data_IF_459124348916
#
_entry.id   IF_459124348916
#
_cell.length_a   1.000
_cell.length_b   1.000
_cell.length_c   1.000
_cell.angle_alpha   90.00
_cell.angle_beta   90.00
_cell.angle_gamma   90.00
#
_symmetry.space_group_name_H-M   'P 1'
#
loop_
_entity.id
_entity.type
_entity.pdbx_description
1 polymer ?
#
# COMPACT_ATOMS: atom_id res chain seq x y z
N UNK A 1 -12.63 33.56 -31.74
CA UNK A 1 -12.23 33.78 -30.15
C UNK A 1 -12.35 32.06 -30.29
N UNK A 2 -11.23 31.35 -30.22
CA UNK A 2 -11.57 29.71 -30.32
C UNK A 2 -10.38 29.44 -29.28
N UNK A 3 -10.99 29.04 -28.49
CA UNK A 3 -9.90 28.38 -27.05
C UNK A 3 -9.62 27.34 -27.74
N UNK A 4 -8.54 26.81 -27.92
CA UNK A 4 -7.61 25.62 -27.57
C UNK A 4 -7.13 24.83 -26.60
N UNK A 5 -8.04 23.72 -26.73
CA UNK A 5 -8.22 22.66 -25.77
C UNK A 5 -6.62 21.96 -25.92
N UNK A 6 -5.32 22.16 -25.44
CA UNK A 6 -4.28 21.49 -25.66
C UNK A 6 -4.02 20.29 -24.76
N UNK A 7 -4.41 19.27 -25.23
CA UNK A 7 -4.49 17.98 -25.33
C UNK A 7 -3.35 17.44 -25.01
N UNK A 8 -3.24 16.87 -23.44
CA UNK A 8 -1.99 16.22 -22.97
C UNK A 8 -2.11 14.64 -23.39
N UNK A 9 -1.29 15.19 -24.52
CA UNK A 9 -1.01 13.60 -24.95
C UNK A 9 0.06 13.21 -23.76
N UNK A 10 -0.21 11.80 -23.24
CA UNK A 10 0.57 11.33 -22.16
C UNK A 10 -0.62 9.96 -21.89
N UNK A 11 -0.55 9.26 -23.66
CA UNK A 11 -0.83 7.71 -23.44
C UNK A 11 0.51 7.09 -23.20
N UNK A 12 0.64 6.27 -22.17
CA UNK A 12 1.28 5.58 -21.25
C UNK A 12 0.54 4.26 -20.90
N UNK A 13 0.77 2.90 -21.27
CA UNK A 13 -0.31 1.74 -20.48
C UNK A 13 -0.13 1.62 -19.45
N UNK A 14 -0.88 2.05 -18.09
CA UNK A 14 -1.13 1.74 -17.06
C UNK A 14 -1.87 0.43 -16.93
N UNK A 15 -1.01 -0.32 -16.27
CA UNK A 15 -1.88 -1.50 -15.71
C UNK A 15 -2.67 -1.25 -14.65
N UNK A 16 -4.14 -1.27 -14.83
CA UNK A 16 -5.02 -1.28 -13.74
C UNK A 16 -4.94 -2.59 -13.20
N UNK A 17 -5.30 -1.95 -12.20
CA UNK A 17 -5.83 -2.56 -10.64
C UNK A 17 -6.77 -3.23 -10.31
N UNK A 18 -7.40 -4.91 -10.09
CA UNK A 18 -8.32 -4.56 -10.18
C UNK A 18 -8.68 -4.80 -8.30
N UNK A 19 -9.53 -4.41 -7.80
CA UNK A 19 -10.67 -4.19 -6.49
C UNK A 19 -11.35 -5.39 -6.13
N UNK A 20 -10.78 -6.23 -5.57
CA UNK A 20 -11.56 -6.92 -4.62
C UNK A 20 -11.97 -6.60 -3.19
N UNK A 21 -13.82 -5.95 -3.07
CA UNK A 21 -14.19 -6.08 -1.99
C UNK A 21 -14.44 -7.29 -1.12
N UNK A 22 -14.17 -7.90 -0.09
CA UNK A 22 -14.45 -8.41 0.85
C UNK A 22 -15.98 -8.01 1.87
N UNK A 23 -17.29 -8.59 1.60
CA UNK A 23 -18.29 -8.24 2.50
C UNK A 23 -18.41 -9.46 3.38
N UNK A 24 -18.40 -9.05 4.52
CA UNK A 24 -18.33 -10.17 5.84
C UNK A 24 -19.83 -9.67 6.24
N UNK A 25 -20.96 -10.41 5.54
CA UNK A 25 -22.11 -10.15 6.53
C UNK A 25 -22.26 -11.59 7.20
N UNK A 26 -22.64 -11.82 8.29
CA UNK A 26 -22.88 -12.71 9.32
C UNK A 26 -24.84 -12.74 9.41
N UNK A 27 -25.42 -13.76 9.03
CA UNK A 27 -26.79 -13.78 9.12
C UNK A 27 -26.70 -14.34 10.58
N UNK A 28 -27.36 -13.57 11.53
CA UNK A 28 -27.67 -14.09 12.98
C UNK A 28 -29.06 -15.30 12.80
N UNK A 29 -29.42 -16.30 12.86
CA UNK A 29 -30.37 -17.06 13.12
C UNK A 29 -31.09 -16.74 14.41
N UNK A 30 -32.24 -16.33 13.97
CA UNK A 30 -33.41 -15.96 15.08
C UNK A 30 -34.72 -17.34 14.73
N UNK A 31 -34.82 -18.37 14.54
CA UNK A 31 -36.19 -18.52 14.89
C UNK A 31 -36.80 -18.90 15.73
N UNK A 32 -38.62 -18.34 15.22
CA UNK A 32 -39.51 -18.15 15.98
C UNK A 32 -40.64 -17.53 15.46
N UNK A 33 -41.53 -18.20 15.52
CA UNK A 33 -43.00 -17.78 14.66
C UNK A 33 -43.98 -16.72 15.38
N UNK A 34 -44.87 -16.47 14.52
CA UNK A 34 -45.83 -16.03 14.71
C UNK A 34 -45.88 -14.46 15.60
N UNK A 35 -47.75 -13.83 15.14
CA UNK A 35 -47.91 -13.06 13.79
C UNK A 35 -48.47 -11.81 13.76
N UNK A 36 -48.53 -10.80 12.77
CA UNK A 36 -49.34 -9.39 12.09
C UNK A 36 -50.08 -9.07 13.47
N UNK A 37 -49.65 -7.69 13.56
CA UNK A 37 -50.19 -6.15 13.88
C UNK A 37 -49.77 -5.03 13.97
N UNK A 38 -50.47 -3.90 13.17
CA UNK A 38 -49.92 -2.57 13.08
C UNK A 38 -48.58 -1.67 13.93
N UNK A 39 -47.73 -1.66 12.72
CA UNK A 39 -46.97 -0.15 13.08
C UNK A 39 -47.02 0.62 11.80
N UNK A 40 -47.42 1.55 11.55
CA UNK A 40 -47.06 2.52 10.66
C UNK A 40 -45.17 3.22 10.36
N UNK A 41 -44.61 2.63 9.61
CA UNK A 41 -42.92 3.20 9.86
C UNK A 41 -43.07 3.90 8.36
N UNK A 42 -42.87 4.96 8.33
CA UNK A 42 -42.07 6.01 7.46
C UNK A 42 -40.70 5.05 6.72
N UNK A 43 -40.71 4.06 6.08
CA UNK A 43 -39.27 3.58 5.53
C UNK A 43 -39.28 3.61 4.69
N UNK A 44 -38.84 4.68 3.72
CA UNK A 44 -38.48 4.91 2.52
C UNK A 44 -37.31 2.94 2.54
N UNK A 45 -37.52 2.22 1.73
CA UNK A 45 -36.90 1.30 1.59
C UNK A 45 -35.10 1.64 0.94
N UNK A 46 -34.21 1.71 2.16
CA UNK A 46 -32.99 2.18 1.46
C UNK A 46 -32.69 0.39 1.32
N UNK A 47 -32.24 1.39 -0.36
CA UNK A 47 -31.26 0.27 -1.72
C UNK A 47 -30.58 -0.58 -0.03
N UNK A 48 -31.25 -1.92 -0.44
CA UNK A 48 -30.68 -3.70 0.29
C UNK A 48 -29.01 -3.15 0.08
N UNK A 49 -28.04 -3.22 0.76
CA UNK A 49 -26.34 -4.17 1.10
C UNK A 49 -25.86 -4.89 -0.78
N UNK A 50 -26.46 -3.65 -1.83
CA UNK A 50 -25.23 -3.48 -3.09
C UNK A 50 -23.94 -3.09 -2.43
N UNK A 51 -23.05 -4.01 -2.73
CA UNK A 51 -21.57 -2.89 -2.48
C UNK A 51 -21.89 -1.79 -3.43
N UNK A 52 -21.54 -0.86 -2.40
CA UNK A 52 -21.64 0.58 -3.19
C UNK A 52 -20.22 0.37 -3.84
N UNK A 53 -20.14 0.75 -5.38
CA UNK A 53 -18.94 0.52 -6.23
C UNK A 53 -18.45 2.22 -5.79
N UNK A 54 -17.36 1.98 -5.69
CA UNK A 54 -16.03 3.02 -5.12
C UNK A 54 -15.01 2.94 -5.60
N UNK A 55 -14.71 4.42 -6.51
CA UNK A 55 -13.92 4.97 -7.14
C UNK A 55 -12.48 5.55 -6.06
N UNK A 56 -11.28 4.76 -6.36
CA UNK A 56 -10.35 5.38 -5.25
C UNK A 56 -9.02 5.30 -6.29
N UNK A 57 -7.85 6.23 -6.19
CA UNK A 57 -6.41 5.76 -6.98
C UNK A 57 -5.79 4.90 -5.91
N UNK A 58 -4.92 4.45 -6.67
CA UNK A 58 -4.01 3.43 -5.29
C UNK A 58 -3.49 4.30 -4.49
N UNK A 59 -2.37 5.05 -4.78
CA UNK A 59 -2.31 6.51 -3.70
C UNK A 59 -1.13 7.58 -4.57
N UNK A 60 -0.06 7.00 -4.79
CA UNK A 60 1.06 7.81 -5.59
C UNK A 60 0.54 8.56 -7.09
N UNK A 61 0.65 9.65 -7.43
CA UNK A 61 0.59 10.81 -8.50
C UNK A 61 1.58 10.95 -9.15
N UNK A 62 1.21 11.46 -10.44
CA UNK A 62 2.59 12.01 -11.00
C UNK A 62 3.07 13.59 -10.50
N UNK A 63 4.08 13.38 -10.32
CA UNK A 63 4.57 14.38 -9.58
C UNK A 63 4.86 15.78 -10.61
N UNK A 64 4.25 16.82 -10.62
CA UNK A 64 4.24 17.90 -11.90
C UNK A 64 5.71 18.15 -12.31
N UNK A 65 6.51 18.89 -13.41
CA UNK A 65 7.58 19.42 -13.53
C UNK A 65 8.04 20.67 -12.83
N UNK A 66 6.84 21.49 -11.95
CA UNK A 66 7.01 22.53 -11.21
C UNK A 66 7.65 22.01 -9.61
N UNK A 67 7.15 20.67 -9.60
CA UNK A 67 7.53 20.08 -7.82
C UNK A 67 8.93 19.66 -7.99
N UNK A 68 9.30 19.21 -9.43
CA UNK A 68 10.53 18.64 -9.02
C UNK A 68 11.69 20.01 -9.31
N UNK A 69 11.24 21.28 -10.61
CA UNK A 69 12.26 22.39 -10.29
C UNK A 69 12.26 22.62 -9.30
N UNK A 70 11.09 22.57 -8.14
CA UNK A 70 11.06 23.32 -7.02
C UNK A 70 11.95 22.47 -5.89
N UNK A 71 12.39 20.83 -5.64
CA UNK A 71 12.99 20.48 -5.54
C UNK A 71 14.00 20.36 -5.55
N UNK A 72 14.66 20.64 -6.58
CA UNK A 72 16.28 21.05 -7.29
C UNK A 72 16.41 22.16 -6.25
N UNK A 73 15.61 23.71 -6.87
CA UNK A 73 15.94 24.67 -6.21
C UNK A 73 16.14 24.52 -4.42
N UNK A 74 15.75 23.77 -3.63
CA UNK A 74 15.90 23.37 -2.23
C UNK A 74 17.20 23.05 -2.03
N UNK A 75 17.63 21.53 -3.00
CA UNK A 75 18.61 21.35 -2.81
C UNK A 75 19.70 21.95 -3.46
N UNK A 76 19.62 23.01 -4.34
CA UNK A 76 20.47 23.54 -4.82
C UNK A 76 20.81 25.30 -3.44
N UNK A 77 20.07 25.09 -2.59
CA UNK A 77 19.78 26.21 -1.64
C UNK A 77 19.13 27.84 -2.19
N UNK A 78 18.59 27.58 -3.35
CA UNK A 78 18.19 28.67 -3.88
C UNK A 78 16.66 29.39 -3.59
N UNK A 79 16.02 27.82 -2.73
CA UNK A 79 14.71 27.60 -2.17
C UNK A 79 14.79 27.50 -0.95
N UNK A 80 14.48 27.73 0.18
CA UNK A 80 14.24 28.00 1.75
C UNK A 80 13.30 26.75 1.82
N UNK A 81 13.35 26.41 3.24
CA UNK A 81 12.33 24.81 3.16
C UNK A 81 10.78 25.47 3.48
N UNK A 82 10.46 26.73 3.56
CA UNK A 82 9.17 27.32 4.21
C UNK A 82 8.60 27.37 2.26
N UNK A 83 9.52 28.05 1.81
CA UNK A 83 9.34 28.43 0.36
C UNK A 83 9.00 27.01 -0.34
N UNK A 84 9.74 26.19 -0.21
CA UNK A 84 9.74 24.64 -0.90
C UNK A 84 8.11 24.19 -0.04
N UNK A 85 7.86 24.18 1.21
CA UNK A 85 6.22 23.84 1.24
C UNK A 85 5.37 24.16 0.87
N UNK A 86 5.57 25.81 0.72
CA UNK A 86 4.62 26.58 -0.14
C UNK A 86 4.10 25.51 -1.10
N UNK A 87 4.93 25.33 -2.31
CA UNK A 87 5.04 25.18 -3.42
C UNK A 87 4.29 23.86 -3.52
N UNK A 88 4.74 22.87 -2.40
CA UNK A 88 4.39 21.63 -2.23
C UNK A 88 2.95 21.35 -2.04
N UNK A 89 2.41 22.49 -1.14
CA UNK A 89 1.01 22.28 -0.72
C UNK A 89 0.07 22.92 -1.50
N UNK A 90 0.77 23.62 -2.54
CA UNK A 90 -0.49 24.43 -3.75
C UNK A 90 -0.28 23.14 -4.62
N UNK A 91 0.71 22.26 -4.92
CA UNK A 91 0.30 21.04 -5.79
C UNK A 91 -0.31 19.84 -5.34
N UNK A 92 0.11 19.75 -3.91
CA UNK A 92 -1.50 18.87 -3.22
C UNK A 92 -2.72 19.19 -3.24
N UNK A 93 -2.77 20.55 -2.79
CA UNK A 93 -4.29 21.13 -3.04
C UNK A 93 -4.96 20.42 -4.56
N UNK A 94 -4.31 21.24 -5.51
CA UNK A 94 -4.49 20.65 -6.73
C UNK A 94 -4.53 19.17 -7.07
N UNK A 95 -3.90 18.75 -6.77
CA UNK A 95 -3.77 17.10 -6.85
C UNK A 95 -5.27 16.65 -6.34
N UNK A 96 -5.56 17.01 -5.40
CA UNK A 96 -6.95 16.62 -4.29
C UNK A 96 -8.29 17.36 -5.17
N UNK A 97 -8.41 18.14 -5.83
CA UNK A 97 -9.51 19.27 -6.06
C UNK A 97 -9.26 18.38 -7.74
N UNK A 98 -8.12 18.01 -7.99
CA UNK A 98 -8.52 17.70 -9.44
C UNK A 98 -9.26 15.77 -9.20
N UNK A 99 -8.99 15.08 -8.32
CA UNK A 99 -9.60 14.07 -7.67
C UNK A 99 -10.78 14.56 -7.74
N UNK A 100 -11.24 14.89 -6.80
CA UNK A 100 -12.82 15.79 -6.48
C UNK A 100 -13.11 16.04 -7.79
N UNK A 101 -12.61 16.69 -8.56
CA UNK A 101 -13.42 17.51 -9.56
C UNK A 101 -13.68 16.47 -10.85
N UNK A 102 -12.40 15.16 -11.16
CA UNK A 102 -12.94 13.79 -11.67
C UNK A 102 -14.13 12.73 -11.05
N UNK A 103 -14.59 13.48 -9.98
CA UNK A 103 -15.74 12.60 -9.02
C UNK A 103 -15.29 11.41 -8.28
N UNK A 104 -13.78 10.88 -8.16
CA UNK A 104 -14.12 10.59 -6.99
C UNK A 104 -14.23 9.70 -5.86
N UNK A 105 -14.55 9.18 -5.41
CA UNK A 105 -15.25 8.64 -3.97
C UNK A 105 -14.33 8.35 -2.95
N UNK A 106 -13.07 8.49 -2.98
CA UNK A 106 -12.00 8.11 -1.95
C UNK A 106 -10.63 9.13 -2.52
N UNK A 107 -10.34 10.21 -2.06
CA UNK A 107 -8.96 10.48 -2.48
C UNK A 107 -7.68 10.27 -1.84
N UNK A 108 -6.40 10.92 -2.31
CA UNK A 108 -5.17 10.94 -1.72
C UNK A 108 -4.54 12.00 -1.55
N UNK A 109 -3.49 12.42 -1.13
CA UNK A 109 -2.61 14.05 -1.68
C UNK A 109 -1.57 13.17 -2.53
N UNK A 110 -1.77 12.06 -3.04
CA UNK A 110 -0.90 11.46 -4.18
C UNK A 110 0.57 11.43 -3.83
N UNK A 111 0.75 11.10 -2.24
CA UNK A 111 2.21 10.92 -1.63
C UNK A 111 3.70 11.45 -2.62
N UNK A 112 2.83 12.98 -2.87
CA UNK A 112 4.01 14.27 -3.42
C UNK A 112 4.64 14.68 -2.78
N UNK A 113 4.87 14.30 -1.25
CA UNK A 113 5.84 15.30 -0.28
C UNK A 113 6.88 13.98 -0.08
N UNK A 114 6.56 12.68 -0.62
CA UNK A 114 7.64 11.45 -0.91
C UNK A 114 8.15 11.45 -1.71
N UNK A 115 9.15 11.15 -1.58
CA UNK A 115 9.91 10.83 -2.76
C UNK A 115 10.19 8.73 -3.40
N UNK A 116 10.03 8.37 -2.33
CA UNK A 116 9.88 6.84 -2.08
C UNK A 116 8.48 6.53 -1.41
N UNK A 117 7.66 5.30 -1.80
CA UNK A 117 6.63 4.86 -0.92
C UNK A 117 7.21 4.10 0.45
N UNK A 118 8.63 3.61 0.26
CA UNK A 118 8.76 3.38 1.71
C UNK A 118 9.42 4.26 2.76
N UNK A 119 9.29 5.79 1.70
CA UNK A 119 9.14 6.99 3.28
C UNK A 119 8.28 7.32 4.27
N UNK A 120 6.97 6.57 4.04
CA UNK A 120 5.97 6.25 4.65
C UNK A 120 6.99 5.87 6.43
N UNK A 121 7.45 5.03 6.43
CA UNK A 121 8.37 4.58 7.58
C UNK A 121 10.11 4.97 7.85
N UNK A 122 10.81 5.44 6.17
CA UNK A 122 11.78 5.55 6.44
C UNK A 122 12.29 7.19 6.78
N UNK A 123 11.17 7.90 6.76
CA UNK A 123 11.36 9.18 7.03
C UNK A 123 10.62 9.57 8.57
N UNK A 124 10.01 8.22 9.01
CA UNK A 124 9.02 8.13 10.47
C UNK A 124 10.00 7.86 11.60
N UNK A 125 11.57 7.16 11.04
CA UNK A 125 11.53 5.68 12.45
C UNK A 125 13.22 6.39 11.87
N UNK A 126 13.90 6.56 13.67
CA UNK A 126 15.19 6.44 14.28
C UNK A 126 15.89 5.02 14.39
N UNK A 127 16.83 5.07 14.97
CA UNK A 127 17.90 3.89 14.90
C UNK A 127 18.11 2.94 14.06
N UNK A 128 18.11 3.26 12.49
CA UNK A 128 19.06 3.11 11.46
C UNK A 128 20.07 3.73 11.12
N UNK A 129 21.23 3.37 10.60
CA UNK A 129 22.65 3.86 10.36
C UNK A 129 22.20 4.64 8.65
N UNK A 130 21.67 5.79 9.18
CA UNK A 130 21.18 6.82 8.01
C UNK A 130 21.91 7.59 7.27
N UNK A 131 22.05 8.06 5.88
CA UNK A 131 22.35 9.29 5.61
C UNK A 131 20.85 10.03 5.01
N UNK A 132 20.83 11.55 4.25
CA UNK A 132 19.72 12.09 3.63
C UNK A 132 19.66 11.32 2.31
N UNK A 133 18.76 11.60 1.49
CA UNK A 133 18.21 10.79 0.18
C UNK A 133 18.32 12.69 -0.41
N UNK A 134 18.96 12.72 -2.04
CA UNK A 134 18.51 13.91 -2.74
C UNK A 134 18.20 13.35 -3.80
N UNK A 135 17.46 13.86 -4.28
CA UNK A 135 16.36 13.98 -6.12
C UNK A 135 18.21 12.83 -7.01
N UNK A 136 19.11 13.79 -6.68
CA UNK A 136 20.34 13.09 -7.60
C UNK A 136 19.93 11.52 -7.39
N UNK A 137 20.48 11.40 -5.96
CA UNK A 137 20.85 9.72 -5.65
C UNK A 137 19.18 8.82 -6.12
N UNK A 138 18.48 9.35 -6.17
CA UNK A 138 17.11 8.72 -6.53
C UNK A 138 17.11 8.34 -8.16
N UNK A 139 17.77 9.22 -8.56
CA UNK A 139 18.05 9.56 -10.55
C UNK A 139 18.87 8.76 -10.78
N UNK A 140 19.88 8.41 -10.17
CA UNK A 140 21.14 7.15 -9.61
C UNK A 140 20.46 6.12 -10.01
N UNK A 141 19.31 5.67 -9.49
CA UNK A 141 18.85 4.09 -9.01
C UNK A 141 17.94 3.69 -10.04
N UNK A 142 18.48 4.55 -11.39
CA UNK A 142 17.72 4.74 -12.90
C UNK A 142 18.02 4.58 -13.58
N UNK A 143 19.68 4.73 -13.40
CA UNK A 143 20.66 5.49 -14.44
C UNK A 143 20.46 3.97 -15.15
N UNK A 144 20.53 3.96 -16.44
CA UNK A 144 20.87 2.52 -17.57
C UNK A 144 19.27 2.07 -17.46
N UNK A 145 18.72 1.97 -16.62
CA UNK A 145 17.18 1.91 -16.75
C UNK A 145 16.30 2.10 -18.03
N UNK A 146 15.85 1.36 -18.38
CA UNK A 146 15.11 1.26 -20.03
C UNK A 146 14.10 0.89 -20.04
N UNK A 147 12.54 1.58 -19.96
CA UNK A 147 10.97 1.22 -20.18
C UNK A 147 10.73 -0.14 -20.44
N UNK A 148 9.87 -0.67 -20.04
CA UNK A 148 9.23 -1.72 -20.38
C UNK A 148 10.43 -3.24 -20.84
N UNK A 149 11.62 -3.47 -18.69
CA UNK A 149 11.84 -4.42 -18.84
C UNK A 149 12.13 -4.45 -17.50
N UNK A 150 12.65 -5.81 -16.93
CA UNK A 150 12.74 -5.90 -15.25
C UNK A 150 14.45 -5.20 -15.13
N UNK A 151 13.91 -4.31 -14.03
CA UNK A 151 15.06 -3.62 -13.27
C UNK A 151 15.19 -4.04 -12.17
N UNK A 152 16.20 -4.56 -11.19
CA UNK A 152 17.03 -4.63 -9.90
C UNK A 152 17.69 -3.28 -9.49
N UNK A 153 17.33 -2.46 -8.84
CA UNK A 153 17.56 -1.16 -8.59
C UNK A 153 19.01 -1.44 -7.83
N UNK A 154 20.09 -1.22 -8.51
CA UNK A 154 21.56 -1.77 -7.69
C UNK A 154 21.84 -1.12 -6.23
N UNK A 155 22.52 -2.27 -5.73
CA UNK A 155 23.20 -1.93 -4.61
C UNK A 155 23.97 -0.53 -4.18
N UNK A 156 23.38 0.95 -4.08
CA UNK A 156 23.83 1.53 -4.03
C UNK A 156 24.41 1.68 -2.71
N UNK A 157 26.10 1.35 -2.91
CA UNK A 157 26.71 1.15 -1.70
C UNK A 157 27.16 2.63 -1.21
N UNK A 158 26.49 3.45 -0.45
CA UNK A 158 26.42 4.93 0.00
C UNK A 158 25.54 5.14 1.52
N UNK A 159 24.99 6.16 1.70
CA UNK A 159 24.25 6.50 2.47
C UNK A 159 23.12 6.71 2.18
N UNK A 160 21.91 6.52 2.63
CA UNK A 160 20.53 6.91 1.70
C UNK A 160 19.15 6.12 2.91
N UNK A 161 17.92 6.64 2.99
CA UNK A 161 17.13 6.46 3.67
C UNK A 161 16.84 4.96 4.26
N UNK A 162 16.43 4.42 5.41
CA UNK A 162 16.17 3.30 5.54
C UNK A 162 15.02 2.79 5.00
N UNK A 163 15.04 1.42 4.97
CA UNK A 163 14.06 0.43 4.10
C UNK A 163 14.79 0.60 2.50
N UNK A 164 15.05 1.73 1.88
CA UNK A 164 15.36 2.20 0.49
C UNK A 164 16.07 0.75 0.28
N UNK A 165 16.94 0.85 0.88
CA UNK A 165 18.06 -0.55 0.64
C UNK A 165 18.18 -1.54 2.30
N UNK A 166 19.67 -2.25 1.79
CA UNK A 166 19.25 -3.11 3.47
C UNK A 166 19.93 -2.21 4.45
N UNK A 167 19.76 -2.47 5.59
CA UNK A 167 20.53 -1.43 6.23
C UNK A 167 20.79 -2.20 7.43
N UNK A 168 21.42 -2.33 8.58
CA UNK A 168 21.52 -2.65 9.79
C UNK A 168 20.88 -1.27 11.04
N UNK A 169 20.68 -1.26 11.93
CA UNK A 169 20.59 -0.48 12.93
C UNK A 169 21.69 -0.48 14.20
N UNK A 170 21.84 0.64 14.82
CA UNK A 170 22.93 1.07 15.89
C UNK A 170 22.16 0.82 17.21
N UNK A 171 20.87 1.24 17.05
CA UNK A 171 19.51 1.07 18.36
C UNK A 171 18.47 0.29 18.10
N UNK A 172 17.99 0.27 19.09
CA UNK A 172 16.23 -0.27 18.56
C UNK A 172 15.60 1.03 17.96
N UNK A 173 14.85 0.91 17.14
CA UNK A 173 13.83 1.39 16.39
C UNK A 173 13.58 2.22 17.13
N UNK A 174 12.54 3.57 16.46
CA UNK A 174 11.38 3.99 17.26
C UNK A 174 10.89 5.61 16.64
N UNK A 175 9.48 5.63 16.70
CA UNK A 175 8.75 6.77 15.93
C UNK A 175 9.62 8.06 16.29
N UNK A 176 10.26 8.82 15.53
CA UNK A 176 10.67 9.96 15.79
C UNK A 176 9.89 11.09 14.66
N UNK A 177 8.75 11.01 14.19
CA UNK A 177 7.26 11.82 13.61
C UNK A 177 7.22 10.39 13.13
N UNK A 178 5.56 11.32 12.29
CA UNK A 178 4.58 10.25 11.84
C UNK A 178 4.41 10.99 10.64
N UNK A 179 4.68 10.17 9.49
CA UNK A 179 4.93 11.80 7.93
C UNK A 179 3.78 11.12 7.34
N UNK A 180 2.74 9.80 7.61
CA UNK A 180 1.42 9.46 7.03
C UNK A 180 0.49 10.39 7.80
N UNK A 181 0.51 10.75 9.20
CA UNK A 181 -0.25 11.69 9.64
C UNK A 181 -0.32 12.81 9.51
N UNK A 182 1.33 13.50 9.21
CA UNK A 182 1.66 14.78 8.94
C UNK A 182 0.62 15.36 7.39
N UNK A 183 0.89 14.36 6.63
CA UNK A 183 0.00 13.99 5.05
C UNK A 183 -1.16 14.46 5.05
N UNK A 184 -1.54 13.48 5.94
CA UNK A 184 -2.77 12.96 6.44
C UNK A 184 -4.02 14.57 6.85
N UNK A 185 -3.01 15.39 8.05
CA UNK A 185 -3.44 16.59 8.73
C UNK A 185 -3.46 17.81 7.45
N UNK A 186 -2.37 17.59 6.64
CA UNK A 186 -1.90 18.57 5.62
C UNK A 186 -3.66 18.80 4.90
N UNK A 187 -3.89 17.99 4.15
CA UNK A 187 -4.94 17.59 3.36
C UNK A 187 -6.44 18.03 3.52
N UNK A 188 -6.65 17.23 4.95
CA UNK A 188 -8.03 17.03 5.39
C UNK A 188 -8.54 18.35 5.80
N UNK A 189 -7.93 19.55 6.05
CA UNK A 189 -8.83 20.97 6.24
C UNK A 189 -10.01 21.21 4.92
N UNK A 190 -9.70 20.61 3.59
CA UNK A 190 -9.91 21.33 2.38
C UNK A 190 -10.42 20.10 1.36
N UNK A 191 -10.24 18.41 1.72
CA UNK A 191 -10.85 17.35 1.69
C UNK A 191 -12.28 17.65 1.85
N UNK A 192 -13.05 17.76 0.21
CA UNK A 192 -14.80 17.24 0.80
C UNK A 192 -14.77 16.24 0.25
N UNK A 193 -14.11 14.93 0.39
CA UNK A 193 -14.08 13.53 0.26
C UNK A 193 -13.48 12.66 1.30
N UNK A 194 -13.57 11.60 1.54
CA UNK A 194 -13.05 10.92 2.81
C UNK A 194 -11.59 10.26 2.15
N UNK A 195 -10.38 10.73 2.88
CA UNK A 195 -9.07 10.31 2.36
C UNK A 195 -8.47 9.19 3.18
N UNK A 196 -8.23 8.75 2.06
CA UNK A 196 -6.60 7.65 2.09
C UNK A 196 -5.62 7.98 2.19
N UNK A 197 -5.02 7.15 3.14
CA UNK A 197 -3.63 7.28 3.85
C UNK A 197 -2.98 6.29 3.28
N UNK A 198 -1.56 5.82 2.68
CA UNK A 198 -0.98 4.83 2.42
C UNK A 198 0.29 4.79 3.70
N UNK A 199 0.39 3.69 4.04
CA UNK A 199 1.88 3.72 4.60
C UNK A 199 2.42 1.97 4.19
N UNK A 200 3.69 1.72 4.06
CA UNK A 200 4.47 0.54 3.82
C UNK A 200 4.28 -0.49 4.23
N UNK A 201 3.84 -1.30 4.23
CA UNK A 201 3.77 -2.92 4.78
C UNK A 201 4.89 -3.55 4.97
N UNK A 202 5.02 -4.47 6.49
CA UNK A 202 6.14 -4.87 7.19
C UNK A 202 7.06 -5.66 6.42
N UNK A 203 6.20 -6.61 4.93
CA UNK A 203 7.26 -7.42 4.72
C UNK A 203 8.56 -6.58 3.60
N UNK A 204 8.36 -5.14 3.40
CA UNK A 204 9.61 -4.65 2.84
C UNK A 204 10.16 -4.45 3.61
N UNK A 205 10.09 -3.81 5.03
CA UNK A 205 10.42 -3.26 5.93
C UNK A 205 11.54 -4.66 6.52
N UNK A 206 11.22 -5.38 6.27
CA UNK A 206 11.96 -6.52 7.14
C UNK A 206 13.28 -7.38 5.90
N UNK A 207 12.03 -7.09 4.25
CA UNK A 207 13.35 -7.84 3.26
C UNK A 207 14.36 -6.77 3.26
N UNK A 208 14.57 -5.39 3.80
CA UNK A 208 15.31 -4.15 3.93
C UNK A 208 15.99 -3.90 5.13
N UNK A 209 15.62 -5.26 6.44
CA UNK A 209 16.79 -4.81 7.11
C UNK A 209 18.01 -5.91 6.96
N UNK A 210 18.91 -5.43 7.87
CA UNK A 210 20.50 -6.23 7.92
C UNK A 210 20.30 -6.95 9.00
N UNK A 211 19.66 -8.34 9.24
CA UNK A 211 19.95 -8.67 10.35
C UNK A 211 21.11 -9.36 11.06
N UNK A 212 21.97 -9.32 10.29
CA UNK A 212 23.52 -10.36 10.68
C UNK A 212 24.20 -8.72 11.18
N UNK A 213 24.22 -7.76 10.78
CA UNK A 213 24.95 -6.74 11.06
C UNK A 213 24.29 -5.94 12.25
N UNK A 214 22.86 -6.32 12.63
CA UNK A 214 22.28 -5.70 13.67
C UNK A 214 21.75 -6.67 14.84
N UNK A 215 22.57 -8.07 14.86
CA UNK A 215 22.32 -8.86 16.26
C UNK A 215 22.78 -8.40 17.19
N UNK A 216 23.77 -7.12 17.68
CA UNK A 216 23.47 -6.68 18.45
C UNK A 216 23.01 -5.86 19.48
N UNK A 217 21.36 -5.51 18.57
CA UNK A 217 20.64 -4.65 18.74
C UNK A 217 19.01 -5.95 18.66
N UNK A 218 19.28 -6.63 17.56
CA UNK A 218 18.44 -7.12 17.71
C UNK A 218 18.84 -8.63 17.79
N UNK A 219 18.41 -9.58 19.11
CA UNK A 219 18.94 -11.29 18.70
C UNK A 219 18.09 -12.09 17.73
N UNK A 220 16.68 -11.70 17.12
CA UNK A 220 16.07 -12.15 16.11
C UNK A 220 15.60 -11.44 15.35
N UNK A 221 15.22 -11.73 14.31
CA UNK A 221 14.21 -11.02 13.08
C UNK A 221 12.62 -10.85 13.77
N UNK A 222 12.59 -12.08 14.85
CA UNK A 222 11.05 -11.56 15.13
C UNK A 222 10.79 -10.36 16.37
N UNK A 223 12.29 -10.73 17.11
CA UNK A 223 11.80 -9.02 18.08
C UNK A 223 12.02 -7.35 16.89
N UNK A 224 12.84 -7.95 15.93
CA UNK A 224 12.64 -6.44 15.13
C UNK A 224 11.19 -6.11 14.26
N UNK A 225 11.03 -7.06 13.91
CA UNK A 225 9.39 -7.42 13.24
C UNK A 225 8.29 -6.74 14.11
N UNK A 226 8.39 -7.34 15.57
CA UNK A 226 7.50 -6.71 16.92
C UNK A 226 7.44 -5.21 16.91
N UNK A 227 8.68 -4.56 17.03
CA UNK A 227 9.13 -3.17 16.51
C UNK A 227 8.61 -2.27 15.59
N UNK A 228 8.62 -2.87 14.11
CA UNK A 228 8.10 -2.75 13.31
C UNK A 228 6.49 -2.52 13.68
N UNK A 229 5.79 -3.28 13.81
CA UNK A 229 4.75 -3.30 14.15
C UNK A 229 4.04 -2.61 15.08
N UNK A 230 4.59 -2.27 16.07
CA UNK A 230 4.36 -1.76 17.26
C UNK A 230 4.52 -0.46 16.87
N UNK A 231 5.44 0.38 16.12
CA UNK A 231 5.57 1.68 15.30
C UNK A 231 4.41 1.66 14.46
N UNK A 232 4.52 0.83 13.71
CA UNK A 232 3.15 0.74 12.30
C UNK A 232 1.61 0.92 13.07
N UNK A 233 1.31 0.06 14.17
CA UNK A 233 0.47 0.36 14.90
C UNK A 233 0.16 2.04 15.79
N UNK A 234 1.36 2.39 16.07
CA UNK A 234 1.15 3.73 16.52
C UNK A 234 1.02 5.21 15.37
N UNK A 235 1.73 4.79 14.35
CA UNK A 235 0.88 5.31 12.71
C UNK A 235 -0.19 5.18 12.89
N UNK A 236 -0.88 3.70 12.68
CA UNK A 236 -2.60 3.77 12.55
C UNK A 236 -3.05 4.39 13.64
N UNK A 237 -2.89 4.22 15.05
CA UNK A 237 -3.25 4.66 15.95
C UNK A 237 -3.56 6.26 16.18
N UNK A 238 -2.35 7.13 15.56
CA UNK A 238 -2.52 8.85 15.44
C UNK A 238 -3.08 8.87 14.01
N UNK A 239 -3.58 7.77 12.79
CA UNK A 239 -3.99 8.35 12.04
C UNK A 239 -5.70 8.79 12.10
N UNK A 240 -5.74 7.21 13.15
CA UNK A 240 -7.53 7.18 13.64
C UNK A 240 -8.10 8.62 14.44
N UNK A 241 -7.55 8.49 15.24
CA UNK A 241 -7.20 9.79 16.49
C UNK A 241 -7.43 11.08 15.26
N UNK A 242 -6.28 11.14 14.81
CA UNK A 242 -7.11 12.31 13.18
C UNK A 242 -8.08 12.55 12.84
N UNK A 243 -9.52 11.30 12.88
CA UNK A 243 -10.38 10.84 11.92
C UNK A 243 -10.41 10.35 10.67
N UNK A 244 -8.98 9.36 10.00
CA UNK A 244 -8.82 8.86 9.00
C UNK A 244 -9.14 7.54 9.25
N UNK A 245 -10.23 6.96 8.45
CA UNK A 245 -10.81 5.95 8.07
C UNK A 245 -10.78 4.99 7.18
N UNK A 246 -9.95 5.53 6.26
CA UNK A 246 -8.89 4.59 5.28
C UNK A 246 -7.23 4.45 5.43
N UNK A 247 -7.08 3.38 5.73
CA UNK A 247 -5.81 3.06 5.45
C UNK A 247 -5.51 2.31 5.13
N UNK A 248 -4.36 1.99 4.09
CA UNK A 248 -3.65 1.27 2.43
C UNK A 248 -2.27 1.28 3.24
N UNK A 249 -2.02 0.07 3.40
CA UNK A 249 -0.86 -1.00 3.26
C UNK A 249 -0.41 -1.38 2.23
N UNK A 250 0.51 -0.81 1.57
CA UNK A 250 1.49 -1.24 -0.09
C UNK A 250 2.14 -2.83 0.95
N UNK A 251 1.86 -3.41 0.10
CA UNK A 251 2.78 -4.71 0.28
C UNK A 251 3.52 -5.36 -1.00
N UNK A 252 3.96 -4.65 -2.00
CA UNK A 252 4.72 -5.04 -3.24
C UNK A 252 5.49 -6.14 -2.59
N UNK A 253 6.33 -6.00 -1.45
CA UNK A 253 6.64 -7.56 -1.02
C UNK A 253 6.44 -8.52 -1.11
N UNK A 254 5.04 -8.86 -0.94
CA UNK A 254 4.59 -10.01 -1.33
C UNK A 254 4.68 -11.26 -2.46
N UNK A 255 5.02 -10.02 -3.71
CA UNK A 255 5.16 -10.66 -4.88
C UNK A 255 6.57 -11.19 -5.16
N UNK A 256 7.79 -10.90 -4.53
CA UNK A 256 8.54 -11.77 -4.00
C UNK A 256 8.20 -13.38 -4.01
N UNK A 257 7.62 -13.76 -3.05
CA UNK A 257 7.47 -15.12 -2.81
C UNK A 257 6.74 -16.13 -3.85
N UNK A 258 6.53 -15.23 -5.46
CA UNK A 258 5.49 -16.44 -6.35
C UNK A 258 6.95 -15.67 -7.44
N UNK A 259 7.91 -15.16 -7.42
CA UNK A 259 9.55 -14.78 -8.10
C UNK A 259 10.44 -15.33 -7.83
N UNK A 260 10.34 -16.32 -9.17
CA UNK A 260 11.74 -17.41 -8.50
C UNK A 260 13.48 -16.60 -8.30
N UNK A 261 13.17 -15.31 -9.46
CA UNK A 261 14.81 -14.75 -8.95
C UNK A 261 15.00 -14.25 -7.67
N UNK A 262 13.70 -13.68 -6.97
CA UNK A 262 13.73 -12.93 -5.83
C UNK A 262 13.52 -14.34 -4.38
N UNK A 263 12.94 -15.42 -4.85
CA UNK A 263 13.61 -16.33 -3.97
C UNK A 263 14.99 -17.15 -3.95
N UNK A 264 15.37 -17.23 -4.88
CA UNK A 264 16.52 -17.77 -4.90
C UNK A 264 17.71 -16.43 -4.36
N UNK A 265 17.36 -15.36 -4.58
CA UNK A 265 18.16 -14.34 -4.35
C UNK A 265 18.28 -14.31 -2.27
N UNK A 266 16.93 -14.90 -1.65
CA UNK A 266 16.49 -14.93 -0.01
C UNK A 266 17.28 -16.00 -0.42
N UNK A 267 16.95 -17.39 -0.38
CA UNK A 267 18.05 -18.46 -0.24
C UNK A 267 19.64 -18.15 -0.11
N UNK A 268 20.08 -17.35 -1.01
CA UNK A 268 21.19 -17.46 -1.41
C UNK A 268 21.73 -16.32 0.19
N UNK A 269 20.76 -15.35 0.85
CA UNK A 269 21.63 -14.95 1.64
C UNK A 269 21.00 -15.93 2.83
N UNK A 270 21.15 -16.73 2.89
CA UNK A 270 20.64 -18.06 4.53
C UNK A 270 18.82 -17.89 4.55
N UNK A 271 18.36 -17.00 4.10
CA UNK A 271 16.89 -16.59 4.24
C UNK A 271 16.16 -18.06 4.26
N UNK A 272 14.89 -17.99 4.65
CA UNK A 272 13.70 -19.29 4.73
C UNK A 272 12.84 -18.88 4.02
N UNK A 273 12.19 -18.70 2.92
CA UNK A 273 11.16 -17.86 2.33
C UNK A 273 9.85 -17.93 2.72
N UNK A 274 9.37 -19.00 3.14
CA UNK A 274 8.31 -19.46 3.91
C UNK A 274 7.73 -19.13 4.86
N UNK A 275 8.86 -19.44 5.94
CA UNK A 275 9.33 -18.70 7.17
C UNK A 275 9.12 -16.94 6.92
N UNK A 276 9.85 -16.61 5.90
CA UNK A 276 9.43 -15.22 6.12
C UNK A 276 8.10 -14.65 5.42
N UNK A 277 7.47 -15.18 4.38
CA UNK A 277 6.47 -14.62 4.25
C UNK A 277 5.23 -15.11 5.64
N UNK A 278 5.54 -16.11 6.17
CA UNK A 278 4.51 -16.64 7.53
C UNK A 278 4.90 -15.39 8.52
N UNK A 279 6.05 -15.16 8.52
CA UNK A 279 6.29 -13.37 9.74
C UNK A 279 5.62 -12.49 8.89
N UNK A 280 5.85 -12.16 7.75
CA UNK A 280 5.04 -11.17 7.28
C UNK A 280 3.73 -10.84 7.07
N UNK A 281 3.03 -11.80 7.02
CA UNK A 281 1.55 -12.22 7.26
C UNK A 281 0.79 -11.61 8.45
N UNK A 282 1.95 -12.55 9.41
CA UNK A 282 1.40 -12.47 10.85
C UNK A 282 1.70 -10.95 11.27
N UNK A 283 2.54 -10.24 11.10
CA UNK A 283 2.90 -8.84 11.39
C UNK A 283 1.98 -7.98 10.92
N UNK A 284 1.36 -7.69 9.43
CA UNK A 284 0.66 -7.58 8.94
C UNK A 284 -0.98 -7.50 9.17
N UNK A 285 -0.95 -8.83 9.73
CA UNK A 285 -2.68 -8.79 10.77
C UNK A 285 -2.07 -8.39 11.85
N UNK A 286 -1.13 -8.32 12.50
CA UNK A 286 -1.10 -7.74 13.83
C UNK A 286 -1.69 -5.88 13.83
N UNK A 287 -1.20 -5.74 12.71
CA UNK A 287 -1.06 -4.11 12.66
C UNK A 287 -2.36 -3.40 12.62
N UNK A 288 -3.43 -4.40 11.90
CA UNK A 288 -4.99 -3.96 11.88
C UNK A 288 -5.48 -4.03 13.04
N UNK A 289 -5.09 -4.74 13.93
CA UNK A 289 -5.78 -5.27 15.28
C UNK A 289 -6.00 -4.27 16.29
N UNK A 290 -7.77 -4.34 16.35
CA UNK A 290 -8.20 -3.43 17.14
C UNK A 290 -8.64 -1.97 17.06
N UNK A 291 -8.65 -2.00 15.76
CA UNK A 291 -9.10 -0.48 14.93
C UNK A 291 -10.55 -0.74 14.23
N UNK A 292 -11.76 -0.51 15.00
CA UNK A 292 -12.99 -0.90 14.58
C UNK A 292 -13.20 0.58 14.44
N UNK A 293 -14.54 0.16 12.68
CA UNK A 293 -14.79 1.33 11.69
C UNK A 293 -13.51 1.81 10.84
N UNK A 294 -12.28 1.07 10.82
CA UNK A 294 -11.03 1.91 10.11
C UNK A 294 -11.75 0.40 8.68
N UNK A 295 -11.41 1.17 7.41
CA UNK A 295 -10.44 0.14 6.39
C UNK A 295 -9.71 0.10 6.29
N UNK A 296 -9.18 -1.02 5.90
CA UNK A 296 -7.90 -1.52 5.88
C UNK A 296 -8.02 -1.84 4.38
N UNK A 297 -7.01 -1.35 3.56
CA UNK A 297 -6.83 -1.89 1.73
C UNK A 297 -5.76 -2.19 2.07
N UNK A 298 -4.83 -3.17 1.17
CA UNK A 298 -3.47 -3.90 0.63
C UNK A 298 -3.88 -3.52 -0.78
N UNK A 299 -2.25 -3.29 -1.24
CA UNK A 299 -2.00 -3.33 -2.40
C UNK A 299 -0.82 -4.23 -2.45
N UNK A 300 -1.15 -4.77 -3.71
CA UNK A 300 0.05 -5.90 -3.86
C UNK A 300 0.37 -5.69 -5.93
N UNK A 301 2.06 -4.73 -5.85
CA UNK A 301 2.29 -4.26 -7.19
C UNK A 301 3.38 -5.40 -7.21
N UNK A 302 3.82 -5.01 -8.86
CA UNK A 302 5.49 -5.93 -9.23
C UNK A 302 6.28 -5.00 -9.58
N UNK A 303 5.83 -3.30 -9.24
CA UNK A 303 6.47 -2.18 -9.76
C UNK A 303 6.35 -1.38 -10.72
N UNK A 304 6.41 -0.67 -10.79
CA UNK A 304 6.12 0.28 -11.76
C UNK A 304 6.39 1.44 -11.87
N UNK A 305 7.64 1.76 -11.72
CA UNK A 305 8.90 2.84 -11.78
C UNK A 305 9.47 3.31 -13.00
N UNK A 306 8.58 4.02 -13.85
CA UNK A 306 8.92 4.39 -15.19
C UNK A 306 8.51 3.25 -16.62
N UNK A 307 7.64 2.26 -15.71
CA UNK A 307 7.32 1.72 -16.53
C UNK A 307 7.99 0.11 -16.63
N UNK A 308 8.96 0.30 -15.62
CA UNK A 308 9.52 -0.97 -15.03
C UNK A 308 9.08 -1.85 -14.03
N UNK A 309 9.27 -2.82 -14.05
CA UNK A 309 8.76 -4.12 -13.01
C UNK A 309 10.32 -4.43 -12.38
N UNK A 310 9.88 -4.94 -11.28
CA UNK A 310 10.88 -6.30 -10.57
C UNK A 310 10.65 -7.30 -10.31
N UNK A 311 9.37 -7.61 -10.10
CA UNK A 311 9.25 -9.25 -10.19
C UNK A 311 7.61 -9.67 -11.32
N UNK A 312 7.64 -10.98 -11.21
CA UNK A 312 7.08 -11.72 -12.27
C UNK A 312 6.07 -13.08 -11.73
N UNK A 313 5.06 -13.14 -12.03
CA UNK A 313 4.45 -14.65 -11.50
C UNK A 313 2.88 -14.35 -10.91
N UNK A 314 2.23 -15.43 -10.94
CA UNK A 314 0.55 -15.77 -10.64
C UNK A 314 0.40 -15.37 -9.42
N UNK A 315 -0.49 -15.04 -8.77
CA UNK A 315 -0.82 -14.65 -7.14
C UNK A 315 -1.21 -16.48 -6.40
N UNK A 316 -1.54 -16.96 -7.90
CA UNK A 316 -1.76 -18.72 -6.71
C UNK A 316 -1.31 -19.26 -5.79
N UNK A 317 -0.35 -19.26 -5.72
CA UNK A 317 0.92 -19.59 -4.66
C UNK A 317 0.88 -18.94 -3.12
N UNK A 318 0.13 -17.61 -3.39
CA UNK A 318 -0.09 -16.55 -2.11
C UNK A 318 -1.57 -16.75 -1.76
N UNK A 319 -2.27 -16.23 -2.84
CA UNK A 319 -3.85 -15.94 -3.02
C UNK A 319 -4.73 -16.64 -1.70
N UNK A 320 -4.74 -17.74 -1.18
CA UNK A 320 -5.37 -18.35 0.05
C UNK A 320 -4.85 -18.06 1.42
N UNK A 321 -3.41 -17.76 1.45
CA UNK A 321 -3.28 -17.07 2.30
C UNK A 321 -3.37 -15.78 2.29
N UNK A 322 -3.40 -15.03 1.32
CA UNK A 322 -3.69 -13.33 1.71
C UNK A 322 -5.04 -13.13 1.88
N UNK A 323 -6.01 -13.98 1.02
CA UNK A 323 -7.34 -13.70 1.21
C UNK A 323 -7.88 -14.21 2.63
N UNK A 324 -7.59 -15.31 2.98
CA UNK A 324 -7.68 -16.13 4.51
C UNK A 324 -6.79 -15.42 6.13
N UNK A 325 -6.04 -14.62 5.81
CA UNK A 325 -4.87 -14.29 7.00
C UNK A 325 -5.07 -13.44 7.20
N UNK A 326 -5.03 -12.46 5.73
CA UNK A 326 -5.02 -10.63 5.79
C UNK A 326 -6.62 -10.48 6.15
N UNK A 327 -6.58 -9.54 7.30
CA UNK A 327 -7.65 -9.39 7.91
C UNK A 327 -8.37 -7.87 6.92
N UNK A 328 -7.76 -7.58 5.82
CA UNK A 328 -8.01 -6.66 4.41
C UNK A 328 -9.07 -6.40 4.43
N UNK A 329 -10.46 -5.54 4.37
CA UNK A 329 -11.44 -5.31 3.66
C UNK A 329 -11.65 -4.78 1.88
N UNK A 330 -10.51 -4.59 1.66
CA UNK A 330 -10.26 -4.26 0.42
C UNK A 330 -8.73 -5.03 -0.49
N UNK A 331 -8.51 -6.00 -1.22
CA UNK A 331 -7.54 -6.08 -1.85
C UNK A 331 -7.06 -5.24 -3.52
N UNK A 332 -6.13 -4.67 -3.48
CA UNK A 332 -5.84 -3.80 -4.83
C UNK A 332 -4.72 -4.83 -5.54
N UNK A 333 -4.94 -4.99 -6.39
CA UNK A 333 -4.22 -6.32 -6.87
C UNK A 333 -3.67 -5.71 -8.53
N UNK A 334 -2.43 -5.63 -8.97
CA UNK A 334 -2.36 -5.34 -10.51
C UNK A 334 -2.64 -6.45 -11.10
N UNK A 335 -3.26 -6.23 -12.10
CA UNK A 335 -3.95 -7.61 -13.55
C UNK A 335 -3.71 -7.37 -14.05
N UNK A 336 -3.50 -6.40 -15.23
CA UNK A 336 -4.09 -6.02 -16.19
C UNK A 336 -2.78 -5.86 -17.32
N UNK A 337 -2.02 -7.27 -17.21
CA UNK A 337 -0.71 -7.42 -18.14
C UNK A 337 -1.01 -9.06 -18.07
N UNK A 338 -0.15 -9.29 -18.65
CA UNK A 338 0.29 -11.28 -18.38
C UNK A 338 1.48 -10.99 -17.63
N UNK A 339 2.17 -9.88 -17.43
CA UNK A 339 2.55 -9.92 -16.09
C UNK A 339 2.40 -9.91 -14.76
N UNK A 340 1.10 -9.42 -14.55
CA UNK A 340 0.39 -9.05 -13.34
C UNK A 340 -0.80 -9.86 -13.21
N UNK A 341 -0.53 -11.36 -13.68
CA UNK A 341 -1.06 -12.52 -13.24
C UNK A 341 -2.16 -13.34 -14.34
N UNK A 342 -2.10 -12.82 -15.18
CA UNK A 342 -2.85 -13.68 -16.92
C UNK A 342 -4.28 -13.68 -15.70
N UNK A 343 -5.26 -14.76 -16.84
CA UNK A 343 -6.50 -15.22 -16.49
C UNK A 343 -6.60 -15.36 -14.79
N UNK A 344 -5.84 -15.87 -14.09
CA UNK A 344 -5.13 -17.11 -12.94
C UNK A 344 -6.05 -16.46 -11.38
N UNK A 345 -6.77 -15.63 -11.58
CA UNK A 345 -7.88 -15.86 -10.41
C UNK A 345 -8.80 -16.91 -10.78
N UNK A 346 -8.34 -18.00 -10.62
CA UNK A 346 -9.33 -19.11 -10.26
C UNK A 346 -9.68 -18.77 -8.56
N UNK A 347 -11.58 -18.48 -9.04
CA UNK A 347 -12.11 -17.88 -7.69
C UNK A 347 -12.11 -18.58 -6.81
N UNK A 348 -11.09 -17.74 -5.84
CA UNK A 348 -11.01 -17.98 -4.42
C UNK A 348 -12.35 -17.88 -3.42
N UNK A 349 -12.81 -18.71 -3.64
CA UNK A 349 -14.16 -18.69 -2.49
C UNK A 349 -13.96 -18.21 -1.28
N UNK A 350 -14.02 -16.87 -1.20
CA UNK A 350 -14.21 -15.95 0.03
C UNK A 350 -14.98 -16.12 0.83
N UNK A 351 -14.99 -17.54 1.91
CA UNK A 351 -15.47 -17.83 3.08
C UNK A 351 -16.12 -16.41 4.08
N UNK A 352 -16.97 -16.23 4.26
CA UNK A 352 -17.57 -15.39 5.44
C UNK A 352 -17.22 -15.86 6.58
N UNK A 353 -16.39 -14.81 7.53
CA UNK A 353 -15.81 -15.05 8.58
C UNK A 353 -16.68 -15.65 9.40
N UNK A 354 -17.29 -16.22 9.86
CA UNK A 354 -18.20 -16.94 11.03
C UNK A 354 -17.41 -17.12 11.72
N UNK A 355 -18.13 -16.71 12.89
CA UNK A 355 -17.31 -16.98 14.42
C UNK A 355 -17.75 -18.25 14.77
N UNK A 356 -16.76 -19.43 15.31
CA UNK A 356 -16.62 -20.62 15.41
C UNK A 356 -15.72 -21.72 13.97
N UNK A 357 -14.60 -21.98 14.74
CA UNK A 357 -13.64 -22.96 14.14
C UNK A 357 -14.43 -24.13 13.49
N UNK A 358 -13.97 -24.49 12.03
CA UNK A 358 -14.50 -26.26 11.70
C UNK A 358 -13.82 -25.53 10.18
N UNK A 359 -13.06 -26.62 10.06
CA UNK A 359 -12.30 -27.07 8.67
C UNK A 359 -13.02 -28.60 8.02
N UNK A 360 -13.69 -28.00 6.68
CA UNK A 360 -14.67 -29.07 6.48
C UNK A 360 -14.13 -28.73 4.67
N UNK A 361 -13.62 -29.59 4.01
CA UNK A 361 -13.11 -29.72 2.61
C UNK A 361 -14.03 -30.09 1.89
N UNK A 362 -13.71 -29.32 0.40
CA UNK A 362 -14.84 -29.80 -1.04
C UNK A 362 -14.18 -29.53 -2.05
N UNK A 363 -13.85 -30.24 -3.11
CA UNK A 363 -13.46 -30.35 -4.26
C UNK A 363 -14.08 -29.24 -5.10
N UNK A 364 -14.37 -28.35 -6.10
CA UNK A 364 -14.67 -27.76 -6.70
C UNK A 364 -14.39 -28.34 -8.29
N UNK A 365 -14.76 -28.79 -9.36
CA UNK A 365 -14.43 -29.15 -10.40
C UNK A 365 -14.22 -27.82 -11.27
N UNK A 366 -13.11 -26.96 -12.42
CA UNK A 366 -13.19 -26.13 -13.01
C UNK A 366 -14.23 -25.91 -14.19
N UNK A 367 -15.36 -24.74 -14.35
CA UNK A 367 -15.71 -24.05 -15.57
C UNK A 367 -15.54 -22.76 -16.02
N UNK A 368 -14.77 -23.09 -17.34
CA UNK A 368 -14.17 -22.03 -17.98
C UNK A 368 -15.22 -20.91 -18.31
N UNK A 369 -15.37 -19.49 -18.01
CA UNK A 369 -16.90 -18.55 -18.43
C UNK A 369 -15.62 -17.53 -19.02
N UNK A 370 -15.33 -17.66 -20.62
CA UNK A 370 -15.73 -17.02 -21.39
C UNK A 370 -16.51 -15.33 -21.61
N UNK A 371 -16.06 -14.28 -21.36
CA UNK A 371 -16.74 -12.97 -21.31
C UNK A 371 -16.49 -12.18 -22.65
N UNK A 372 -17.14 -12.42 -23.92
CA UNK A 372 -17.07 -11.73 -24.95
C UNK A 372 -17.53 -10.62 -24.83
#
# INVERSE_FOLDING_TARGET
MTFALRMISAVGTQAGVAVIAVSGNALTTCCGILPLAGRRNNGVVKLSDQAIMRTDVVGSLLRPASWREARTRLEAGTLDATGFARIEESLVQEAVQLQELVGLDVISDGELSRLNFQDSFGLAVGGYVSAKETVSLYEKRIEGAKPNQRWEIPDLHGAGTPVSHRRPVNERIHMVRNVPLEEYQRIRPFAKKPVKVAIIGPDRIGQRFDHQASRAVYATMDAFMEDVVAIQRQMVQSLVDAGCRYIHIDEPGYTAYVDPPSLEAMRARGEHPPANFTRSIKANAAITKGFPGVTFGIYLCRGNQRSMWHREGTYDEIAERLFNELPHQRFLLEYDSPRGGGEGIRAVAIRPQGENGGAGFGEYQGGSARIG
#
